data_IF_520383415962
#
_entry.id   IF_520383415962
#
_cell.length_a   1.000
_cell.length_b   1.000
_cell.length_c   1.000
_cell.angle_alpha   90.00
_cell.angle_beta   90.00
_cell.angle_gamma   90.00
#
_symmetry.space_group_name_H-M   'P 1'
#
loop_
_entity.id
_entity.type
_entity.pdbx_description
1 polymer ?
#
# COMPACT_ATOMS: atom_id res chain seq x y z
N UNK A 1 -16.48 44.81 9.49
CA UNK A 1 -15.56 44.99 10.33
C UNK A 1 -15.36 43.07 10.99
N UNK A 2 -16.14 42.82 11.32
CA UNK A 2 -15.33 41.67 12.74
C UNK A 2 -15.76 40.36 11.34
N UNK A 3 -17.00 40.05 10.79
CA UNK A 3 -17.35 38.93 9.67
C UNK A 3 -16.58 39.16 8.66
N UNK A 4 -16.48 39.95 7.95
CA UNK A 4 -15.30 40.28 7.13
C UNK A 4 -13.66 39.88 7.16
N UNK A 5 -13.47 40.33 8.23
CA UNK A 5 -11.43 39.74 8.70
C UNK A 5 -12.27 38.28 8.48
N UNK A 6 -13.08 37.62 9.48
CA UNK A 6 -13.19 36.12 9.50
C UNK A 6 -13.48 35.78 8.48
N UNK A 7 -14.00 36.52 7.38
CA UNK A 7 -14.18 35.52 5.62
C UNK A 7 -13.19 35.31 5.16
N UNK A 8 -11.69 36.71 5.26
CA UNK A 8 -11.05 37.05 4.73
C UNK A 8 -9.55 35.36 4.91
N UNK A 9 -9.53 35.41 6.61
CA UNK A 9 -8.86 34.80 7.00
C UNK A 9 -9.49 33.19 6.55
N UNK A 10 -10.91 32.86 6.52
CA UNK A 10 -11.24 31.68 6.49
C UNK A 10 -10.89 31.24 4.92
N UNK A 11 -10.57 32.19 4.27
CA UNK A 11 -10.58 32.32 2.71
C UNK A 11 -8.96 32.02 2.49
N UNK A 12 -8.19 32.42 2.92
CA UNK A 12 -6.62 32.80 2.99
C UNK A 12 -5.89 31.40 3.41
N UNK A 13 -6.85 30.79 4.51
CA UNK A 13 -6.63 29.13 5.07
C UNK A 13 -6.97 27.97 4.19
N UNK A 14 -7.84 28.47 3.08
CA UNK A 14 -8.13 27.58 2.15
C UNK A 14 -7.62 28.01 1.06
N UNK A 15 -7.03 28.70 0.82
CA UNK A 15 -5.92 28.79 -0.24
C UNK A 15 -4.67 28.35 -0.18
N UNK A 16 -4.19 28.66 1.33
CA UNK A 16 -2.89 27.51 1.76
C UNK A 16 -3.07 25.98 1.51
N UNK A 17 -4.23 25.61 2.24
CA UNK A 17 -4.38 23.99 2.38
C UNK A 17 -4.63 23.65 0.54
N UNK A 18 -5.44 24.67 0.02
CA UNK A 18 -5.22 24.05 -1.46
C UNK A 18 -4.04 24.31 -2.20
N UNK A 19 -3.40 24.84 -1.93
CA UNK A 19 -1.45 25.38 -2.63
C UNK A 19 -0.80 24.05 -2.27
N UNK A 20 -1.07 23.70 -0.83
CA UNK A 20 -0.28 22.24 -0.48
C UNK A 20 -0.45 21.13 -1.02
N UNK A 21 -2.20 21.13 -0.94
CA UNK A 21 -2.85 19.91 -1.95
C UNK A 21 -2.15 19.75 -3.57
N UNK A 22 -2.37 20.60 -3.83
CA UNK A 22 -1.72 20.57 -5.42
C UNK A 22 -0.23 20.25 -5.11
N UNK A 23 1.12 21.02 -4.35
CA UNK A 23 2.39 20.43 -4.07
C UNK A 23 2.47 19.47 -4.22
N UNK A 24 1.65 18.83 -3.29
CA UNK A 24 2.02 16.83 -2.61
C UNK A 24 1.41 16.01 -3.94
N UNK A 25 0.42 16.98 -4.73
CA UNK A 25 -0.06 16.20 -6.12
C UNK A 25 0.72 16.02 -6.78
N UNK A 26 1.74 17.05 -6.95
CA UNK A 26 3.33 17.07 -8.19
C UNK A 26 3.51 16.29 -7.75
N UNK A 27 4.37 16.61 -6.57
CA UNK A 27 5.20 15.50 -5.70
C UNK A 27 4.65 13.61 -6.16
N UNK A 28 4.01 13.02 -5.91
CA UNK A 28 3.49 12.49 -6.05
C UNK A 28 3.15 11.68 -7.65
N UNK A 29 2.88 12.91 -8.21
CA UNK A 29 2.68 12.71 -10.13
C UNK A 29 3.77 12.11 -10.05
N UNK A 30 4.84 12.36 -10.01
CA UNK A 30 6.49 11.54 -10.55
C UNK A 30 6.55 10.07 -10.46
N UNK A 31 5.53 9.66 -9.91
CA UNK A 31 5.92 8.24 -8.91
C UNK A 31 4.43 7.61 -10.32
N UNK A 32 3.79 8.17 -10.89
CA UNK A 32 2.88 7.67 -11.69
C UNK A 32 3.33 6.82 -13.11
N UNK A 33 2.57 6.01 -13.26
CA UNK A 33 2.91 4.78 -14.43
C UNK A 33 2.60 6.13 -15.57
N UNK A 34 3.71 5.53 -16.40
CA UNK A 34 3.76 6.32 -17.51
C UNK A 34 4.40 5.61 -18.65
N UNK A 35 3.84 5.58 -19.83
CA UNK A 35 4.11 4.39 -21.10
C UNK A 35 5.75 4.09 -21.30
N UNK A 36 6.27 5.02 -21.15
CA UNK A 36 7.93 4.76 -20.63
C UNK A 36 8.56 4.20 -19.73
N UNK A 37 8.03 3.78 -18.54
CA UNK A 37 8.11 3.35 -17.28
C UNK A 37 7.39 1.99 -16.81
N UNK A 38 6.35 1.79 -18.05
CA UNK A 38 5.51 0.83 -17.89
C UNK A 38 6.26 -0.87 -17.37
N UNK A 39 7.07 -1.15 -18.33
CA UNK A 39 7.14 -2.66 -18.39
C UNK A 39 8.28 -3.00 -17.03
N UNK A 40 9.21 -1.65 -16.42
CA UNK A 40 9.89 -1.99 -15.35
C UNK A 40 8.92 -1.94 -13.96
N UNK A 41 7.95 -1.15 -14.38
CA UNK A 41 6.92 -0.98 -13.36
C UNK A 41 6.33 -2.54 -13.44
N UNK A 42 5.58 -2.52 -14.25
CA UNK A 42 5.16 -4.47 -14.34
C UNK A 42 6.46 -5.25 -13.34
N UNK A 43 7.37 -5.55 -14.39
CA UNK A 43 8.67 -6.09 -13.74
C UNK A 43 8.84 -5.92 -11.79
N UNK A 44 8.77 -4.65 -11.39
CA UNK A 44 9.16 -4.24 -10.15
C UNK A 44 7.79 -4.88 -9.03
N UNK A 45 6.85 -5.02 -9.74
CA UNK A 45 5.44 -5.38 -9.02
C UNK A 45 5.26 -6.74 -8.93
N UNK A 46 5.68 -7.47 -10.08
CA UNK A 46 5.92 -9.32 -9.89
C UNK A 46 7.17 -9.92 -8.98
N UNK A 47 7.79 -8.90 -8.92
CA UNK A 47 8.96 -9.09 -8.29
C UNK A 47 8.63 -8.78 -6.51
N UNK A 48 8.22 -7.77 -6.38
CA UNK A 48 8.21 -7.03 -4.68
C UNK A 48 6.20 -7.36 -4.57
N UNK A 49 6.11 -8.24 -3.81
CA UNK A 49 4.86 -8.17 -3.20
C UNK A 49 4.36 -7.66 -1.88
N UNK A 50 3.76 -6.71 -1.96
CA UNK A 50 3.28 -6.04 -0.95
C UNK A 50 1.75 -6.69 -0.54
N UNK A 51 1.67 -7.02 0.56
CA UNK A 51 0.34 -7.25 1.40
C UNK A 51 -0.26 -6.04 2.35
N UNK A 52 -1.18 -5.86 2.31
CA UNK A 52 -1.85 -4.80 2.87
C UNK A 52 -2.81 -5.43 4.18
N UNK A 53 -2.70 -6.98 4.14
CA UNK A 53 -3.77 -7.66 5.26
C UNK A 53 -3.24 -6.95 6.89
N UNK A 54 -3.84 -7.05 7.75
CA UNK A 54 -3.23 -6.58 9.16
C UNK A 54 -4.74 -7.32 9.75
N UNK A 55 -4.37 -8.13 11.24
CA UNK A 55 -5.53 -7.92 12.20
C UNK A 55 -5.47 -6.87 12.78
N UNK A 56 -6.74 -6.90 13.89
CA UNK A 56 -6.36 -5.76 15.10
C UNK A 56 -7.21 -6.79 16.30
N UNK A 57 -6.01 -5.86 17.27
CA UNK A 57 -6.45 -6.64 18.58
C UNK A 57 -7.67 -5.96 19.29
N UNK A 58 -8.03 -6.37 19.82
CA UNK A 58 -9.21 -5.48 21.01
C UNK A 58 -8.51 -3.84 22.29
N UNK A 59 -7.50 -3.75 21.46
CA UNK A 59 -7.12 -2.41 21.92
C UNK A 59 -6.85 -1.53 21.21
N UNK A 60 -6.66 -2.08 19.62
CA UNK A 60 -6.64 -1.18 18.33
C UNK A 60 -5.39 -1.72 18.11
N UNK A 61 -4.36 -2.16 18.25
CA UNK A 61 -3.31 -2.53 17.69
C UNK A 61 -3.21 -3.31 16.50
N UNK A 62 -2.38 -3.51 15.99
CA UNK A 62 -2.30 -3.92 14.13
C UNK A 62 -1.33 -4.77 14.04
N UNK A 63 -1.53 -6.46 13.98
CA UNK A 63 -0.88 -7.08 13.76
C UNK A 63 -0.24 -7.69 12.23
N UNK A 64 0.58 -7.42 11.82
CA UNK A 64 0.79 -8.46 10.54
C UNK A 64 1.74 -9.58 10.13
N UNK A 65 1.45 -10.80 9.76
CA UNK A 65 2.11 -11.69 10.05
C UNK A 65 3.20 -11.57 8.57
N UNK A 66 4.57 -12.17 9.29
CA UNK A 66 5.64 -12.24 8.93
C UNK A 66 5.96 -14.04 8.19
N UNK A 67 5.16 -15.31 8.76
CA UNK A 67 4.79 -16.28 9.32
C UNK A 67 3.26 -16.77 8.46
N UNK A 68 3.79 -18.10 7.82
CA UNK A 68 2.24 -18.34 6.94
C UNK A 68 1.71 -19.08 8.81
N UNK A 69 0.45 -18.47 8.94
CA UNK A 69 -0.30 -18.73 10.37
C UNK A 69 -0.18 -20.06 10.87
N UNK A 70 -0.11 -20.88 11.68
CA UNK A 70 -0.92 -22.18 12.20
C UNK A 70 -1.84 -21.87 12.56
N UNK A 71 -3.23 -22.72 12.24
CA UNK A 71 -4.40 -22.90 12.14
C UNK A 71 -4.87 -22.97 13.91
N UNK A 72 -4.07 -22.76 14.78
CA UNK A 72 -4.43 -22.76 16.15
C UNK A 72 -3.98 -21.72 17.25
N UNK A 73 -3.13 -20.86 17.33
CA UNK A 73 -3.19 -19.59 17.95
C UNK A 73 -3.92 -18.58 18.01
N UNK A 74 -4.48 -17.98 18.92
CA UNK A 74 -5.18 -17.29 19.19
C UNK A 74 -4.41 -15.84 19.42
N UNK A 75 -3.16 -16.17 19.57
CA UNK A 75 -2.65 -14.86 19.97
C UNK A 75 -1.80 -14.30 18.54
N UNK A 76 -1.46 -15.35 17.43
CA UNK A 76 -1.07 -15.45 16.16
C UNK A 76 -2.04 -15.02 15.06
N UNK A 77 -1.52 -13.98 14.31
CA UNK A 77 -2.49 -12.89 13.03
C UNK A 77 -2.90 -14.20 12.18
N UNK A 78 -4.30 -14.04 11.97
CA UNK A 78 -4.59 -15.23 10.96
C UNK A 78 -4.36 -15.55 9.36
N UNK A 79 -4.32 -16.41 8.38
CA UNK A 79 -4.04 -16.87 7.74
C UNK A 79 -4.84 -15.78 6.58
N UNK A 80 -5.17 -15.07 6.56
CA UNK A 80 -5.63 -13.59 5.93
C UNK A 80 -4.32 -13.03 5.67
N UNK A 81 -3.70 -12.50 6.62
CA UNK A 81 -3.06 -11.18 7.27
C UNK A 81 -1.05 -11.78 6.77
N UNK A 82 -1.29 -13.24 6.24
CA UNK A 82 -0.02 -13.77 6.06
C UNK A 82 0.62 -12.86 4.34
N UNK A 83 2.23 -12.00 4.74
CA UNK A 83 2.99 -11.52 3.80
C UNK A 83 3.84 -12.70 2.95
N UNK A 84 3.70 -12.51 1.38
CA UNK A 84 4.50 -13.56 0.65
C UNK A 84 5.33 -13.38 0.74
N UNK A 85 6.81 -13.97 0.76
CA UNK A 85 8.73 -13.04 0.36
C UNK A 85 8.47 -13.74 -0.78
N UNK A 86 8.97 -12.79 -1.76
CA UNK A 86 9.52 -12.99 -3.20
C UNK A 86 9.81 -13.95 -3.21
N UNK A 87 10.53 -14.51 -2.72
CA UNK A 87 11.71 -15.98 -2.82
C UNK A 87 10.76 -17.19 -2.96
N UNK A 88 9.01 -17.46 -2.68
CA UNK A 88 8.20 -17.87 -3.08
C UNK A 88 8.09 -18.65 -4.47
N UNK A 89 8.22 -17.77 -5.24
CA UNK A 89 8.02 -17.83 -6.47
C UNK A 89 9.00 -18.13 -7.08
N UNK A 90 10.34 -18.13 -7.02
CA UNK A 90 11.40 -18.88 -7.83
C UNK A 90 11.31 -20.65 -7.41
N UNK A 91 10.70 -20.96 -6.32
CA UNK A 91 10.06 -22.69 -6.44
C UNK A 91 9.36 -23.02 -7.14
N UNK A 92 8.62 -22.56 -8.12
CA UNK A 92 7.35 -23.63 -8.99
C UNK A 92 8.45 -23.97 -10.09
N UNK A 93 8.36 -25.50 -9.48
CA UNK A 93 8.85 -26.11 -10.69
C UNK A 93 8.48 -26.44 -12.21
N UNK A 94 8.28 -25.74 -12.87
CA UNK A 94 7.90 -26.13 -14.34
C UNK A 94 6.91 -26.92 -14.34
N UNK A 95 5.74 -26.97 -14.36
CA UNK A 95 5.21 -28.15 -14.94
C UNK A 95 5.50 -28.70 -15.89
N UNK A 96 6.01 -29.96 -16.01
CA UNK A 96 6.47 -30.48 -17.40
C UNK A 96 5.17 -30.85 -17.89
N UNK A 97 4.74 -29.72 -19.41
CA UNK A 97 3.59 -30.49 -20.23
C UNK A 97 4.34 -31.17 -20.74
N UNK A 98 4.70 -32.96 -20.34
CA UNK A 98 4.79 -33.90 -21.00
C UNK A 98 4.41 -34.75 -20.13
N UNK A 99 3.39 -35.35 -19.91
CA UNK A 99 2.84 -37.24 -20.01
C UNK A 99 1.44 -37.17 -20.71
N UNK A 100 0.89 -37.65 -21.71
CA UNK A 100 -0.41 -38.72 -22.22
C UNK A 100 -1.08 -37.85 -22.08
#
# INVERSE_FOLDING_TARGET
MRREAKHLEHQERLREMRVEMVKQAIEESKDFITAENLDEKIAFALDNETSYNFALKPNGERIYSTEPPGNMDPEQPGPAAYVFPSSYFEKRPEKNSQEY
#
